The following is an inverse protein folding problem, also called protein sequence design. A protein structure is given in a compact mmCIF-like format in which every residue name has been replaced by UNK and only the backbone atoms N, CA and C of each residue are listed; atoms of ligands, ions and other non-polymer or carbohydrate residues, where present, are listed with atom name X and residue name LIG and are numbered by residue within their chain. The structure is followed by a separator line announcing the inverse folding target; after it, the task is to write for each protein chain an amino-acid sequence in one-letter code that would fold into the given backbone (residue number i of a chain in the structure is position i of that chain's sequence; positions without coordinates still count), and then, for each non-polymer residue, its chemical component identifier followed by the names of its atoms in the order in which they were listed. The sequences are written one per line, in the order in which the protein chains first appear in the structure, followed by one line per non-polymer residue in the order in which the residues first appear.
data_IF_624768822630
#
_entry.id   IF_624768822630
#
_cell.length_a   1.000
_cell.length_b   1.000
_cell.length_c   1.000
_cell.angle_alpha   90.00
_cell.angle_beta   90.00
_cell.angle_gamma   90.00
#
_symmetry.space_group_name_H-M   'P 1'
#
loop_
_entity.id
_entity.type
_entity.pdbx_description
1 polymer ?
#
# COMPACT_ATOMS: atom_id res chain seq x y z
N UNK A 1 20.13 16.96 -5.60
CA UNK A 1 18.82 16.87 -5.28
C UNK A 1 17.62 17.32 -6.47
N UNK A 2 18.47 17.85 -7.30
CA UNK A 2 17.56 18.22 -8.93
C UNK A 2 16.71 17.25 -9.60
N UNK A 3 17.35 15.78 -9.87
CA UNK A 3 16.52 14.94 -10.86
C UNK A 3 15.29 14.16 -10.67
N UNK A 4 15.05 14.18 -9.31
CA UNK A 4 13.78 13.31 -9.07
C UNK A 4 12.68 14.12 -9.23
N UNK A 5 12.83 15.63 -8.93
CA UNK A 5 12.12 16.60 -9.33
C UNK A 5 11.48 17.00 -10.89
N UNK A 6 12.62 17.02 -11.27
CA UNK A 6 12.80 17.32 -12.88
C UNK A 6 11.93 15.87 -13.45
N UNK A 7 12.20 15.13 -13.12
CA UNK A 7 11.70 13.43 -13.66
C UNK A 7 9.95 13.69 -13.65
N UNK A 8 9.69 14.18 -12.03
CA UNK A 8 8.29 14.42 -11.82
C UNK A 8 7.69 15.95 -12.77
N UNK A 9 8.50 16.32 -13.10
CA UNK A 9 7.54 17.19 -13.86
C UNK A 9 7.84 16.84 -15.13
N UNK A 10 8.52 16.11 -15.87
CA UNK A 10 8.41 15.66 -16.76
C UNK A 10 7.45 14.79 -17.01
N UNK A 11 6.88 13.89 -16.51
CA UNK A 11 5.49 13.19 -16.13
C UNK A 11 4.33 13.74 -15.96
N UNK A 12 4.28 14.70 -15.19
CA UNK A 12 3.37 15.72 -15.49
C UNK A 12 3.04 16.40 -16.74
N UNK A 13 4.55 17.07 -17.55
CA UNK A 13 4.36 17.63 -19.09
C UNK A 13 3.52 16.37 -19.99
N UNK A 14 4.02 15.03 -19.62
CA UNK A 14 3.46 13.69 -20.86
C UNK A 14 1.86 13.87 -20.67
N UNK A 15 1.46 13.80 -19.25
CA UNK A 15 0.03 13.86 -19.02
C UNK A 15 -0.55 14.43 -19.56
N UNK A 16 0.07 15.97 -19.17
CA UNK A 16 -0.81 17.43 -19.70
C UNK A 16 -0.62 17.29 -21.40
N UNK A 17 0.26 16.79 -22.01
CA UNK A 17 0.35 15.94 -23.57
C UNK A 17 -0.97 15.56 -23.65
N UNK A 18 -0.91 14.16 -22.86
CA UNK A 18 -1.90 13.49 -23.73
C UNK A 18 -3.43 13.98 -23.07
N UNK A 19 -3.72 15.10 -21.87
CA UNK A 19 -4.94 15.57 -22.03
C UNK A 19 -5.16 16.97 -22.77
N UNK A 20 -3.98 17.43 -23.70
CA UNK A 20 -3.88 18.32 -24.52
C UNK A 20 -4.08 18.14 -26.10
N UNK A 21 -3.68 16.83 -25.78
CA UNK A 21 -4.25 15.86 -27.52
C UNK A 21 -5.15 16.12 -27.96
N UNK A 22 -6.30 16.10 -26.67
CA UNK A 22 -7.72 16.10 -27.17
C UNK A 22 -8.64 14.68 -26.42
N UNK A 23 -7.48 13.73 -25.49
CA UNK A 23 -7.83 12.35 -25.00
C UNK A 23 -9.44 13.23 -23.98
N UNK A 24 -9.28 14.28 -23.54
CA UNK A 24 -9.88 14.90 -22.19
C UNK A 24 -10.64 15.61 -23.32
N UNK A 25 -12.19 15.89 -23.84
CA UNK A 25 -12.90 16.89 -24.33
C UNK A 25 -13.48 16.68 -25.72
N UNK A 26 -12.28 16.08 -26.56
CA UNK A 26 -12.39 16.57 -28.26
C UNK A 26 -13.25 15.11 -28.65
N UNK A 27 -13.23 13.81 -27.58
CA UNK A 27 -14.05 12.43 -27.99
C UNK A 27 -13.03 11.40 -28.73
N UNK A 28 -12.14 11.88 -28.44
CA UNK A 28 -10.63 11.36 -28.58
C UNK A 28 -10.94 9.61 -27.92
N UNK A 29 -11.24 9.66 -26.63
CA UNK A 29 -11.45 8.53 -25.96
C UNK A 29 -12.92 7.71 -26.42
N UNK A 30 -13.86 8.62 -26.60
CA UNK A 30 -15.04 7.65 -26.86
C UNK A 30 -14.90 7.41 -28.33
N UNK A 31 -14.03 7.77 -29.04
CA UNK A 31 -13.35 6.96 -30.63
C UNK A 31 -12.63 5.45 -30.24
N UNK A 32 -12.33 5.11 -29.21
CA UNK A 32 -11.39 3.98 -28.98
C UNK A 32 -12.28 2.90 -28.28
N UNK A 33 -11.78 1.85 -29.53
CA UNK A 33 -12.41 0.78 -29.02
C UNK A 33 -12.74 -0.14 -27.57
N UNK A 34 -13.13 -0.87 -27.08
CA UNK A 34 -13.27 -1.35 -25.82
C UNK A 34 -11.90 -1.81 -25.69
N UNK A 35 -10.78 -2.42 -26.53
CA UNK A 35 -10.03 -2.93 -26.13
C UNK A 35 -8.97 -2.10 -26.07
N UNK A 36 -8.97 -1.04 -26.50
CA UNK A 36 -8.25 0.06 -26.36
C UNK A 36 -8.41 0.81 -25.36
N UNK A 37 -9.73 0.74 -24.83
CA UNK A 37 -10.37 1.54 -23.20
C UNK A 37 -9.79 0.86 -22.47
N UNK A 38 -9.21 -0.59 -22.10
CA UNK A 38 -8.95 -1.57 -20.95
C UNK A 38 -7.45 -1.59 -21.32
N UNK A 39 -6.86 -1.27 -22.53
CA UNK A 39 -5.10 -0.95 -22.26
C UNK A 39 -4.91 0.31 -21.73
N UNK A 40 -5.65 1.23 -21.93
CA UNK A 40 -5.89 2.71 -21.30
C UNK A 40 -5.68 2.73 -20.04
N UNK A 41 -6.70 1.74 -19.27
CA UNK A 41 -7.09 1.60 -18.03
C UNK A 41 -5.64 1.03 -17.44
N UNK A 42 -5.41 -0.17 -17.75
CA UNK A 42 -4.33 -0.87 -17.67
C UNK A 42 -3.35 -0.44 -17.26
N UNK A 43 -2.51 0.67 -18.11
CA UNK A 43 -1.71 1.61 -18.24
C UNK A 43 -1.84 2.77 -17.12
N UNK A 44 -2.80 3.44 -17.41
CA UNK A 44 -3.13 4.53 -16.23
C UNK A 44 -2.94 3.72 -14.88
N UNK A 45 -3.68 2.53 -14.26
CA UNK A 45 -3.58 2.19 -13.41
C UNK A 45 -2.82 1.60 -12.46
N UNK A 46 -1.78 1.20 -13.68
CA UNK A 46 0.01 0.78 -13.65
C UNK A 46 0.91 2.19 -12.87
N UNK A 47 0.13 3.24 -13.70
CA UNK A 47 0.82 4.69 -13.83
C UNK A 47 0.55 4.96 -12.24
N UNK A 48 -0.87 4.74 -11.61
CA UNK A 48 -1.21 5.40 -10.59
C UNK A 48 -0.71 4.62 -9.32
N UNK A 49 -0.36 2.96 -9.32
CA UNK A 49 0.25 2.49 -8.50
C UNK A 49 1.33 3.06 -8.14
N UNK A 50 2.35 3.35 -9.07
CA UNK A 50 4.22 4.27 -8.75
C UNK A 50 3.87 4.93 -8.70
N UNK A 51 2.99 5.84 -8.87
CA UNK A 51 2.82 7.22 -8.27
C UNK A 51 2.60 7.42 -6.77
N UNK A 52 1.43 6.69 -5.96
CA UNK A 52 1.10 6.27 -5.01
C UNK A 52 2.41 5.31 -4.11
N UNK A 53 3.34 4.58 -4.86
CA UNK A 53 4.27 4.21 -4.13
C UNK A 53 5.35 5.39 -3.92
N UNK A 54 5.69 5.97 -4.99
CA UNK A 54 6.96 7.38 -4.42
C UNK A 54 5.92 8.21 -3.16
N UNK A 55 4.27 8.55 -3.32
CA UNK A 55 3.76 9.19 -2.24
C UNK A 55 4.13 8.85 -0.95
N UNK A 56 3.73 7.43 -0.67
CA UNK A 56 4.09 6.44 0.35
C UNK A 56 5.50 6.50 1.29
N UNK A 57 6.65 6.06 -0.05
CA UNK A 57 8.24 6.17 0.51
C UNK A 57 8.22 7.34 0.83
N UNK A 58 8.01 8.99 0.00
CA UNK A 58 8.10 10.05 0.96
C UNK A 58 7.60 10.35 2.32
N UNK A 59 6.34 9.99 1.99
CA UNK A 59 5.92 10.12 4.03
C UNK A 59 6.32 8.93 4.82
N UNK A 60 6.97 8.15 4.54
CA UNK A 60 7.20 6.87 5.25
C UNK A 60 9.30 7.36 5.65
N UNK A 61 9.57 8.06 4.80
CA UNK A 61 11.15 8.41 4.95
C UNK A 61 11.29 9.89 5.70
N UNK A 62 10.05 10.52 5.93
CA UNK A 62 10.25 11.68 6.64
C UNK A 62 10.26 11.55 8.26
N UNK A 63 10.98 12.49 8.81
CA UNK A 63 11.39 12.57 10.09
C UNK A 63 10.02 13.04 10.96
N UNK A 64 9.93 12.51 12.19
CA UNK A 64 9.00 12.73 13.07
C UNK A 64 9.10 14.53 13.32
N UNK A 65 7.42 15.00 12.88
CA UNK A 65 7.54 16.41 13.16
C UNK A 65 7.05 17.01 11.79
N UNK A 66 7.84 16.33 10.60
CA UNK A 66 7.86 16.44 8.86
C UNK A 66 6.38 17.50 8.86
N UNK A 67 5.18 17.09 9.17
CA UNK A 67 3.75 18.12 9.36
C UNK A 67 3.95 19.35 9.93
N UNK A 68 5.01 19.52 10.73
CA UNK A 68 4.98 20.79 11.56
C UNK A 68 5.93 21.70 11.12
N UNK A 69 7.14 21.00 10.10
CA UNK A 69 7.74 21.87 9.50
C UNK A 69 7.62 23.04 8.31
N UNK A 70 6.40 22.35 7.75
CA UNK A 70 5.99 22.88 6.61
C UNK A 70 4.58 23.45 7.63
N UNK A 71 3.64 23.48 8.72
CA UNK A 71 3.00 24.48 9.13
C UNK A 71 1.40 24.12 9.60
N UNK A 72 1.92 22.47 8.87
CA UNK A 72 0.81 21.47 9.38
C UNK A 72 0.25 20.81 10.92
N UNK A 73 -0.76 20.73 11.36
CA UNK A 73 -0.82 20.23 12.65
C UNK A 73 -0.66 18.83 12.74
N UNK A 74 -0.40 18.08 11.82
CA UNK A 74 -0.24 16.87 11.58
C UNK A 74 0.80 16.22 10.24
N UNK A 75 1.03 14.74 9.65
CA UNK A 75 1.47 14.77 8.55
C UNK A 75 -0.07 13.80 7.81
N UNK A 76 -1.30 14.02 8.58
CA UNK A 76 -2.60 13.43 7.90
C UNK A 76 -2.89 14.89 6.92
N UNK A 77 -2.91 16.36 7.70
CA UNK A 77 -2.92 17.45 7.37
C UNK A 77 -1.94 18.08 5.70
N UNK A 78 -0.67 17.62 6.42
CA UNK A 78 0.59 18.20 4.96
C UNK A 78 -0.03 17.14 3.97
N UNK A 79 -0.49 15.84 4.44
CA UNK A 79 -0.25 15.04 2.71
C UNK A 79 -1.62 15.46 2.04
N UNK A 80 -3.33 15.95 2.71
CA UNK A 80 -4.58 16.32 2.45
C UNK A 80 -3.76 17.75 1.32
N UNK A 81 -2.98 18.88 1.68
CA UNK A 81 -2.54 19.97 1.02
C UNK A 81 -1.77 19.33 -0.02
N UNK A 82 -0.79 18.54 0.77
CA UNK A 82 0.12 18.04 -0.74
C UNK A 82 -0.40 17.73 -2.32
N UNK A 83 -1.45 16.96 -1.66
CA UNK A 83 -1.67 15.74 -2.91
C UNK A 83 -3.63 15.97 -3.32
N UNK A 84 -3.56 17.46 -2.59
CA UNK A 84 -5.25 17.83 -2.67
C UNK A 84 -6.42 17.00 -2.42
N UNK A 85 -6.05 15.90 -1.62
CA UNK A 85 -7.12 14.73 -1.17
C UNK A 85 -7.95 15.49 0.10
N UNK A 86 -8.81 14.15 0.59
CA UNK A 86 -9.66 14.04 1.47
C UNK A 86 -8.99 14.28 3.37
N UNK A 87 -9.57 13.62 4.08
CA UNK A 87 -9.03 13.41 5.14
C UNK A 87 -8.66 12.45 5.29
N UNK A 88 -9.88 11.12 4.31
CA UNK A 88 -9.55 10.04 4.36
C UNK A 88 -8.71 9.21 3.33
N UNK A 89 -8.42 10.02 2.42
CA UNK A 89 -6.86 9.76 1.74
C UNK A 89 -6.07 9.57 1.75
N UNK A 90 -6.12 11.04 3.16
CA UNK A 90 -4.79 11.36 3.25
C UNK A 90 -4.42 10.71 4.71
N UNK A 91 -5.24 10.13 5.39
CA UNK A 91 -5.21 9.35 6.27
C UNK A 91 -4.83 7.50 6.42
N UNK A 92 -5.24 7.35 4.71
CA UNK A 92 -4.70 5.98 4.06
C UNK A 92 -3.05 5.82 3.89
N UNK A 93 -3.10 6.84 2.70
CA UNK A 93 -1.45 7.35 2.72
C UNK A 93 -0.63 7.63 3.76
N UNK A 94 -1.04 8.03 5.42
CA UNK A 94 -0.39 7.91 6.53
C UNK A 94 -0.63 6.59 7.20
N UNK A 95 -1.33 5.80 6.88
CA UNK A 95 -1.78 4.29 7.48
C UNK A 95 -0.64 3.88 6.54
N UNK A 96 -0.65 3.25 5.30
CA UNK A 96 0.21 2.68 4.64
C UNK A 96 1.57 2.62 4.99
N UNK A 97 2.31 4.54 4.71
CA UNK A 97 3.62 4.88 5.34
C UNK A 97 4.13 4.18 6.52
N UNK A 98 3.36 4.06 7.50
CA UNK A 98 3.42 3.40 8.80
C UNK A 98 4.03 1.84 8.48
N UNK A 99 3.21 0.97 7.60
CA UNK A 99 3.40 -0.41 7.12
C UNK A 99 4.78 -0.57 6.65
N UNK A 100 5.18 0.20 5.31
CA UNK A 100 6.11 0.21 4.96
C UNK A 100 7.64 1.13 5.37
N UNK A 101 7.47 1.70 6.36
CA UNK A 101 8.73 2.20 7.46
C UNK A 101 9.35 1.59 7.73
N UNK A 102 10.80 1.63 7.23
CA UNK A 102 12.42 0.71 7.79
C UNK A 102 12.76 2.07 8.65
N UNK A 103 13.02 1.22 9.63
CA UNK A 103 14.01 1.84 10.92
C UNK A 103 15.23 1.62 10.65
N UNK A 104 16.18 2.75 10.87
CA UNK A 104 17.54 2.73 10.82
C UNK A 104 18.41 1.76 11.70
N UNK A 105 19.57 1.06 11.65
CA UNK A 105 20.33 0.39 12.68
C UNK A 105 21.23 1.40 13.31
N UNK A 106 21.04 1.02 14.67
CA UNK A 106 21.44 2.67 15.72
C UNK A 106 23.78 2.44 15.19
N UNK A 107 23.74 1.62 15.23
CA UNK A 107 25.49 1.02 14.87
C UNK A 107 25.85 1.32 12.94
N UNK A 108 25.43 0.74 12.67
CA UNK A 108 25.58 0.64 11.33
C UNK A 108 25.47 2.18 10.53
N UNK A 109 23.77 2.61 10.84
CA UNK A 109 23.19 3.56 9.95
C UNK A 109 22.28 2.57 8.75
N UNK A 110 22.64 1.21 8.59
CA UNK A 110 21.74 1.06 8.02
C UNK A 110 20.44 0.82 7.47
N UNK A 111 19.34 0.46 6.89
CA UNK A 111 18.00 0.37 6.90
C UNK A 111 17.49 -0.76 7.61
N UNK A 112 16.50 -1.21 8.70
CA UNK A 112 16.53 -2.56 8.69
C UNK A 112 15.07 -2.91 7.74
N UNK A 113 15.04 -4.15 8.03
CA UNK A 113 14.12 -4.80 7.23
C UNK A 113 12.66 -3.73 7.37
N UNK A 114 11.47 -3.42 6.62
CA UNK A 114 10.26 -2.91 7.42
C UNK A 114 9.31 -4.02 8.01
N UNK A 115 8.67 -3.66 8.48
CA UNK A 115 7.07 -4.31 9.05
C UNK A 115 6.88 -5.44 8.05
N UNK A 116 6.60 -5.30 6.80
CA UNK A 116 5.63 -5.75 5.45
C UNK A 116 7.34 -5.66 4.14
N UNK A 117 8.27 -6.31 4.92
CA UNK A 117 8.92 -6.24 3.47
C UNK A 117 8.90 -7.00 2.32
N UNK A 118 8.27 -7.91 1.76
CA UNK A 118 7.06 -8.13 0.82
C UNK A 118 6.27 -7.90 -0.09
N UNK A 119 5.64 -7.10 0.54
CA UNK A 119 4.21 -5.95 -0.06
C UNK A 119 4.68 -5.00 0.46
N UNK A 120 6.18 -4.19 1.12
CA UNK A 120 6.62 -3.55 0.73
C UNK A 120 7.22 -2.98 -0.99
N UNK A 121 8.04 -4.27 -1.18
CA UNK A 121 8.59 -4.22 -2.61
C UNK A 121 7.40 -4.74 -3.41
N UNK A 122 6.38 -5.20 -3.16
CA UNK A 122 5.52 -5.33 -4.00
C UNK A 122 4.51 -3.89 -4.32
N UNK A 123 4.25 -3.13 -3.26
CA UNK A 123 3.62 -1.64 -3.58
C UNK A 123 4.97 -0.96 -4.39
N UNK A 124 6.13 -0.91 -4.12
CA UNK A 124 7.38 -0.44 -4.95
C UNK A 124 7.18 -0.75 -6.44
N UNK A 125 6.72 -2.08 -6.86
CA UNK A 125 7.26 -2.30 -7.97
C UNK A 125 5.86 -2.07 -9.11
N UNK A 126 4.94 -1.30 -8.04
CA UNK A 126 3.82 -0.71 -8.74
C UNK A 126 2.78 -2.16 -9.15
N UNK A 127 3.15 -3.38 -8.43
CA UNK A 127 2.27 -4.70 -8.26
C UNK A 127 0.72 -4.09 -7.12
N UNK A 128 0.74 -3.78 -6.47
CA UNK A 128 -0.26 -3.16 -5.33
C UNK A 128 0.06 -1.79 -5.25
N UNK A 129 -1.12 -0.92 -5.20
CA UNK A 129 -1.67 0.41 -4.60
C UNK A 129 -2.20 0.37 -3.39
N UNK A 130 -1.77 1.90 -2.23
CA UNK A 130 -2.32 1.77 -1.57
C UNK A 130 -3.16 0.84 -0.71
N UNK A 131 -4.52 0.81 -1.54
CA UNK A 131 -6.05 0.07 -1.28
C UNK A 131 -5.57 -1.34 -1.30
N UNK A 132 -4.20 -1.66 -2.10
CA UNK A 132 -4.08 -3.05 -2.06
C UNK A 132 -3.32 -3.83 -0.64
N UNK A 133 -2.19 -2.67 -0.26
CA UNK A 133 -1.47 -2.98 0.44
C UNK A 133 -1.91 -2.93 2.58
N UNK A 134 -3.52 -1.80 2.25
CA UNK A 134 -4.37 -1.69 3.63
C UNK A 134 -5.10 -3.13 3.15
N UNK A 135 -5.31 -3.57 2.33
CA UNK A 135 -6.22 -5.05 2.45
C UNK A 135 -5.74 -5.83 2.96
N UNK A 136 -4.00 -6.24 2.32
CA UNK A 136 -3.31 -7.35 2.51
C UNK A 136 -3.54 -7.35 3.74
N UNK A 137 -3.18 -6.50 4.63
CA UNK A 137 -2.08 -6.19 6.23
C UNK A 137 -3.27 -5.86 7.41
N UNK A 138 -4.13 -5.54 6.71
CA UNK A 138 -5.77 -5.12 7.44
C UNK A 138 -5.90 -6.18 8.81
N UNK A 139 -6.52 -7.52 7.99
CA UNK A 139 -6.68 -8.41 9.04
C UNK A 139 -5.74 -9.25 10.15
N UNK A 140 -4.67 -8.61 9.43
CA UNK A 140 -3.29 -9.44 10.24
C UNK A 140 -2.70 -8.14 11.48
N UNK A 141 -2.92 -7.17 11.16
CA UNK A 141 -2.55 -5.99 11.93
C UNK A 141 -3.63 -6.02 12.80
N UNK A 142 -4.89 -6.50 12.49
CA UNK A 142 -6.22 -6.02 13.68
C UNK A 142 -5.74 -7.57 14.09
N UNK A 143 -5.19 -8.59 14.10
CA UNK A 143 -5.06 -9.78 15.08
C UNK A 143 -3.94 -9.24 15.96
N UNK A 144 -2.77 -8.78 15.16
CA UNK A 144 -2.01 -8.13 16.20
C UNK A 144 -0.81 -8.63 16.92
N UNK A 145 -0.52 -9.04 18.15
CA UNK A 145 0.35 -9.80 18.88
C UNK A 145 0.32 -11.37 18.81
N UNK A 146 -1.27 -11.33 18.69
CA UNK A 146 -1.81 -12.96 18.46
C UNK A 146 -1.19 -13.73 17.38
N UNK A 147 -0.26 -13.34 16.57
CA UNK A 147 0.21 -13.42 15.50
C UNK A 147 1.69 -12.86 15.39
N UNK A 148 2.79 -14.37 15.79
CA UNK A 148 3.79 -14.06 15.79
C UNK A 148 4.44 -13.60 14.60
N UNK A 149 5.79 -13.09 14.82
CA UNK A 149 6.40 -12.55 13.88
C UNK A 149 7.05 -13.16 12.57
N UNK A 150 7.25 -14.54 13.27
CA UNK A 150 7.61 -15.64 12.08
C UNK A 150 6.45 -16.02 10.97
N UNK A 151 5.31 -15.89 11.29
CA UNK A 151 4.17 -16.27 11.55
C UNK A 151 3.74 -14.96 10.06
N UNK A 152 3.68 -13.52 10.83
CA UNK A 152 3.12 -12.88 10.02
C UNK A 152 4.35 -12.29 8.85
N UNK A 153 5.75 -12.71 8.91
CA UNK A 153 6.61 -12.42 7.75
C UNK A 153 5.86 -13.48 6.45
N UNK A 154 5.53 -14.70 6.99
CA UNK A 154 5.22 -15.77 6.18
C UNK A 154 3.99 -15.68 5.38
N UNK A 155 3.01 -14.51 6.40
CA UNK A 155 2.07 -14.22 5.50
C UNK A 155 2.53 -13.14 4.75
N UNK A 156 3.11 -12.35 5.07
CA UNK A 156 3.65 -11.03 3.98
C UNK A 156 4.45 -11.91 2.64
N UNK A 157 5.14 -12.35 3.14
CA UNK A 157 5.69 -13.27 1.52
C UNK A 157 4.73 -13.99 0.72
N UNK A 158 3.61 -14.55 1.41
CA UNK A 158 2.46 -15.20 0.83
C UNK A 158 1.81 -14.40 0.03
N UNK A 159 1.13 -13.22 0.70
CA UNK A 159 0.21 -12.42 0.09
C UNK A 159 1.13 -11.20 -1.08
N UNK A 160 2.53 -10.93 -0.72
CA UNK A 160 2.96 -10.11 -1.69
C UNK A 160 3.62 -11.48 -3.27
N UNK A 161 3.59 -12.33 -2.81
CA UNK A 161 3.45 -13.65 -4.40
C UNK A 161 2.16 -13.73 -5.13
N UNK A 162 0.60 -14.12 -4.00
CA UNK A 162 -0.12 -13.77 -4.52
C UNK A 162 -0.77 -12.41 -5.33
N UNK A 163 -0.06 -11.26 -4.56
CA UNK A 163 -0.25 -10.15 -5.60
C UNK A 163 0.18 -10.23 -6.64
N UNK A 164 1.40 -10.73 -7.05
CA UNK A 164 2.31 -10.80 -8.17
C UNK A 164 1.58 -11.42 -9.61
N UNK A 165 0.55 -12.59 -9.03
CA UNK A 165 -0.14 -13.55 -9.93
C UNK A 165 0.49 -15.16 -9.41
N UNK A 166 1.28 -15.08 -8.52
CA UNK A 166 1.89 -16.42 -8.32
C UNK A 166 1.26 -17.00 -6.91
N UNK A 167 0.28 -17.99 -7.49
CA UNK A 167 -0.67 -18.95 -7.00
C UNK A 167 0.15 -20.00 -6.48
N UNK A 168 -0.02 -20.63 -5.46
CA UNK A 168 -0.23 -22.44 -4.85
C UNK A 168 0.80 -23.05 -6.29
N UNK A 169 1.71 -22.92 -6.64
CA UNK A 169 2.54 -23.89 -7.33
C UNK A 169 3.20 -24.24 -6.75
N UNK A 170 3.43 -25.93 -6.47
CA UNK A 170 4.64 -26.47 -6.05
C UNK A 170 5.57 -26.57 -6.08
N UNK A 171 6.78 -26.70 -5.23
CA UNK A 171 8.11 -26.72 -6.36
C UNK A 171 8.52 -27.48 -7.41
N UNK A 172 8.39 -27.25 -8.91
CA UNK A 172 8.49 -27.85 -9.73
C UNK A 172 7.37 -27.74 -10.87
N UNK A 173 6.37 -27.15 -10.48
CA UNK A 173 4.89 -26.99 -11.74
C UNK A 173 5.63 -25.58 -12.19
N UNK A 174 4.99 -25.24 -13.49
CA UNK A 174 5.82 -24.14 -14.24
C UNK A 174 4.57 -22.79 -13.40
N UNK A 175 4.98 -22.03 -12.80
CA UNK A 175 3.88 -20.84 -12.97
C UNK A 175 3.30 -20.12 -14.22
N UNK A 176 2.47 -20.86 -13.93
CA UNK A 176 0.98 -19.92 -15.09
C UNK A 176 0.44 -18.72 -14.64
N UNK A 177 0.77 -17.76 -14.86
CA UNK A 177 0.10 -16.60 -14.63
C UNK A 177 -1.36 -16.22 -14.76
N UNK A 178 -1.97 -16.08 -13.70
CA UNK A 178 -3.80 -16.01 -13.24
C UNK A 178 -3.53 -14.26 -13.34
N UNK A 179 -4.94 -14.07 -13.42
CA UNK A 179 -5.17 -12.31 -13.81
C UNK A 179 -4.87 -11.50 -12.47
N UNK A 180 -3.69 -10.50 -12.04
CA UNK A 180 -3.80 -10.16 -10.95
C UNK A 180 -4.88 -9.88 -10.22
N UNK A 181 -4.50 -10.17 -8.57
CA UNK A 181 -5.95 -10.30 -7.73
C UNK A 181 -6.12 -8.63 -7.54
N UNK A 182 -7.54 -8.70 -7.29
CA UNK A 182 -8.11 -7.41 -6.73
C UNK A 182 -7.62 -6.82 -5.30
N UNK A 183 -7.64 -5.84 -5.13
CA UNK A 183 -7.16 -5.59 -3.33
C UNK A 183 -8.78 -6.69 -2.38
N UNK A 184 -9.57 -6.86 -2.91
CA UNK A 184 -10.78 -7.74 -2.11
C UNK A 184 -10.47 -9.22 -2.05
N UNK A 185 -9.53 -9.24 -3.21
CA UNK A 185 -9.12 -11.05 -3.28
C UNK A 185 -7.63 -10.98 -1.94
N UNK A 186 -6.73 -10.17 -2.04
CA UNK A 186 -5.98 -10.07 -1.11
C UNK A 186 -6.54 -9.94 0.33
N UNK A 187 -7.58 -8.92 0.54
CA UNK A 187 -8.19 -9.12 1.91
C UNK A 187 -8.72 -10.89 2.13
N UNK A 188 -9.18 -11.13 1.26
CA UNK A 188 -10.36 -12.77 1.35
C UNK A 188 -8.56 -13.72 1.73
N UNK A 189 -7.92 -13.59 0.78
CA UNK A 189 -6.31 -14.57 1.11
C UNK A 189 -5.91 -14.34 2.74
N UNK A 190 -5.84 -12.79 3.02
CA UNK A 190 -5.13 -12.50 4.66
C UNK A 190 -6.07 -12.74 5.66
N UNK A 191 -7.76 -12.67 5.60
CA UNK A 191 -8.61 -13.35 6.42
C UNK A 191 -8.35 -14.91 6.44
N UNK A 192 -8.06 -15.61 5.31
CA UNK A 192 -7.70 -17.14 5.51
C UNK A 192 -6.66 -17.29 6.67
N UNK A 193 -5.53 -16.18 6.03
CA UNK A 193 -4.27 -16.63 6.90
C UNK A 193 -4.65 -16.90 8.06
N UNK A 194 -5.68 -15.42 8.52
CA UNK A 194 -5.94 -14.87 10.16
C UNK A 194 -6.35 -16.07 10.77
N UNK A 195 -7.67 -16.45 9.92
CA UNK A 195 -8.33 -17.64 10.57
C UNK A 195 -7.56 -18.99 10.68
N UNK A 196 -6.46 -19.31 10.01
CA UNK A 196 -5.63 -20.70 10.40
C UNK A 196 -4.32 -20.30 11.15
N UNK A 197 -3.71 -19.15 11.79
CA UNK A 197 -3.36 -18.58 12.64
C UNK A 197 -3.36 -18.40 13.80
N UNK A 198 -5.17 -17.55 14.03
CA UNK A 198 -5.46 -17.37 15.03
C UNK A 198 -6.92 -17.79 14.92
N UNK A 199 -6.96 -19.04 15.11
CA UNK A 199 -8.35 -19.69 15.23
C UNK A 199 -9.05 -19.18 16.18
N UNK A 200 -9.00 -19.35 17.58
CA UNK A 200 -9.57 -18.75 18.50
C UNK A 200 -9.97 -16.92 18.75
N UNK A 201 -9.44 -16.20 17.72
CA UNK A 201 -9.78 -15.23 16.89
C UNK A 201 -9.61 -14.26 18.43
N UNK A 202 -10.38 -13.04 18.23
CA UNK A 202 -11.32 -11.74 19.05
C UNK A 202 -11.48 -12.61 20.08
N UNK A 203 -11.58 -12.72 21.43
CA UNK A 203 -11.88 -12.37 22.77
C UNK A 203 -12.88 -11.17 22.53
N UNK A 204 -14.30 -11.47 23.33
CA UNK A 204 -15.12 -10.61 22.47
C UNK A 204 -14.88 -9.18 23.58
N UNK A 205 -15.17 -7.80 22.44
CA UNK A 205 -15.03 -6.69 23.00
C UNK A 205 -15.15 -6.35 24.46
N UNK A 206 -16.64 -6.78 24.62
CA UNK A 206 -17.20 -6.62 25.90
C UNK A 206 -16.23 -6.84 27.20
N UNK A 207 -15.15 -7.88 27.15
CA UNK A 207 -14.34 -8.60 28.05
C UNK A 207 -13.38 -8.04 28.13
N UNK A 208 -12.64 -7.71 26.84
CA UNK A 208 -11.69 -6.70 26.85
C UNK A 208 -11.44 -5.03 27.35
N UNK A 209 -13.15 -4.66 27.36
CA UNK A 209 -13.40 -3.37 28.08
C UNK A 209 -13.67 -3.73 29.30
N UNK A 210 -14.08 -4.81 29.93
CA UNK A 210 -14.09 -4.83 31.02
C UNK A 210 -12.53 -4.97 32.25
N UNK A 211 -11.63 -5.51 31.34
CA UNK A 211 -10.46 -5.25 32.31
C UNK A 211 -9.92 -4.39 31.80
N UNK A 212 -9.55 -3.36 30.69
CA UNK A 212 -9.74 -1.83 30.85
C UNK A 212 -9.83 -0.82 31.71
N UNK A 213 -11.28 -1.57 32.65
CA UNK A 213 -11.46 -1.03 33.64
C UNK A 213 -11.03 -1.29 34.99
N UNK A 214 -10.19 -2.11 35.15
CA UNK A 214 -9.58 -2.53 36.76
C UNK A 214 -8.30 -1.66 36.54
N UNK A 215 -8.57 -1.55 38.00
CA UNK A 215 -7.66 -0.55 38.71
C UNK A 215 -6.57 -0.96 39.26
N UNK A 216 -5.53 -1.21 38.70
CA UNK A 216 -4.80 -1.41 39.12
C UNK A 216 -4.05 -1.19 40.66
N UNK A 217 -3.82 -1.38 41.70
CA UNK A 217 -3.66 -1.11 42.85
C UNK A 217 -2.13 -1.68 43.06
#
# INVERSE_FOLDING_TARGET
MNNTSEVIGRVVADLDGVVGSGVVGSGVVAGLSDAERVELLRGLGEAHRRVEALVVEAVASADQGFGVAFGCRSSNELVQRALRTDAAGGARVVKASKLVRRETELTSGAPLPGRWPALREALRDGTIGVAGLLAATGPLEQAGPRIGTEDRLRADAELAAYARGMMGVEPGEGVVPGPAPTPEDLRVLAQVIVAYLDPDGAEPEHERAARSRGVRL
#
